data_IF_241030841620
#
_entry.id   IF_241030841620
#
_cell.length_a   1.000
_cell.length_b   1.000
_cell.length_c   1.000
_cell.angle_alpha   90.00
_cell.angle_beta   90.00
_cell.angle_gamma   90.00
#
_symmetry.space_group_name_H-M   'P 1'
#
loop_
_entity.id
_entity.type
_entity.pdbx_description
1 polymer ?
#
# COMPACT_ATOMS: atom_id res chain seq x y z
N UNK A 1 -2.19 -12.46 15.00
CA UNK A 1 -2.53 -11.51 13.43
C UNK A 1 -2.85 -11.99 12.18
N UNK A 2 -3.32 -11.00 11.58
CA UNK A 2 -4.05 -11.42 10.44
C UNK A 2 -3.41 -11.78 9.24
N UNK A 3 -1.67 -11.58 9.54
CA UNK A 3 -0.35 -11.91 8.42
C UNK A 3 -0.04 -13.35 8.98
N UNK A 4 0.15 -13.93 8.00
CA UNK A 4 1.44 -14.98 8.05
C UNK A 4 2.47 -14.41 8.35
N UNK A 5 3.01 -15.47 9.37
CA UNK A 5 4.84 -15.04 9.97
C UNK A 5 5.47 -14.66 8.36
N UNK A 6 5.50 -15.87 7.60
CA UNK A 6 6.51 -15.30 6.36
C UNK A 6 5.56 -14.20 5.36
N UNK A 7 4.64 -14.15 5.82
CA UNK A 7 3.84 -12.93 4.71
C UNK A 7 4.78 -12.27 3.96
N UNK A 8 4.70 -11.74 2.37
CA UNK A 8 5.31 -11.18 1.48
C UNK A 8 4.64 -9.98 0.74
N UNK A 9 5.22 -8.91 1.50
CA UNK A 9 4.65 -7.50 1.02
C UNK A 9 5.21 -7.32 0.05
N UNK A 10 4.19 -6.72 -1.16
CA UNK A 10 4.95 -5.61 -2.08
C UNK A 10 3.93 -4.63 -2.11
N UNK A 11 4.89 -3.63 -2.21
CA UNK A 11 4.30 -1.78 -2.68
C UNK A 11 4.36 -2.32 -4.18
N UNK A 12 4.23 -0.97 -5.05
CA UNK A 12 4.11 -0.51 -6.31
C UNK A 12 5.30 -0.32 -6.32
N UNK A 13 6.17 -0.49 -7.80
CA UNK A 13 7.40 -0.21 -8.09
C UNK A 13 6.98 1.83 -8.33
N UNK A 14 8.29 2.44 -7.73
CA UNK A 14 8.18 3.61 -7.86
C UNK A 14 7.43 4.34 -7.03
N UNK A 15 6.41 3.54 -5.49
CA UNK A 15 6.05 4.15 -4.35
C UNK A 15 7.02 4.59 -3.54
N UNK A 16 7.01 5.32 -2.90
CA UNK A 16 7.90 5.96 -2.24
C UNK A 16 8.60 4.80 -0.89
N UNK A 17 7.55 4.11 -0.70
CA UNK A 17 8.09 2.67 0.36
C UNK A 17 8.37 1.25 0.07
N UNK A 18 8.40 1.77 -1.88
CA UNK A 18 9.10 0.76 -2.37
C UNK A 18 10.25 -0.01 -2.29
N UNK A 19 11.36 0.86 -1.30
CA UNK A 19 12.19 0.71 -1.47
C UNK A 19 13.26 -0.45 -0.95
N UNK A 20 12.29 -0.89 0.19
CA UNK A 20 12.62 -2.37 0.81
C UNK A 20 12.13 -3.67 0.25
N UNK A 21 11.46 -3.63 -0.56
CA UNK A 21 10.75 -4.72 -1.33
C UNK A 21 11.46 -5.63 -1.24
N UNK A 22 11.03 -7.25 -1.16
CA UNK A 22 9.98 -7.68 -0.88
C UNK A 22 10.01 -7.10 0.66
N UNK A 23 8.65 -6.72 1.54
CA UNK A 23 8.70 -6.65 3.08
C UNK A 23 8.26 -8.08 3.51
N UNK A 24 9.03 -8.83 4.01
CA UNK A 24 9.33 -10.34 4.62
C UNK A 24 9.05 -10.52 5.66
N UNK A 25 7.52 -11.17 6.31
CA UNK A 25 7.19 -11.05 7.69
C UNK A 25 6.33 -9.99 8.23
N UNK A 26 5.38 -10.03 9.34
CA UNK A 26 4.47 -8.73 9.76
C UNK A 26 5.36 -7.57 10.39
N UNK A 27 6.63 -7.72 10.75
CA UNK A 27 7.15 -6.71 11.50
C UNK A 27 7.71 -5.88 10.73
N UNK A 28 9.02 -6.69 9.57
CA UNK A 28 9.20 -6.08 8.37
C UNK A 28 7.83 -4.59 7.98
N UNK A 29 6.76 -5.15 7.39
CA UNK A 29 5.77 -4.66 7.16
C UNK A 29 5.67 -3.58 7.75
N UNK A 30 5.12 -3.77 9.59
CA UNK A 30 4.59 -2.70 10.12
C UNK A 30 5.60 -1.87 10.55
N UNK A 31 6.94 -2.15 10.23
CA UNK A 31 8.15 -1.01 10.86
C UNK A 31 8.40 -0.47 9.04
N UNK A 32 8.19 -1.28 8.08
CA UNK A 32 9.11 -0.23 6.61
C UNK A 32 7.87 0.35 5.85
N UNK A 33 6.41 -0.47 6.21
CA UNK A 33 5.59 0.67 5.48
C UNK A 33 4.30 0.65 6.04
N UNK A 34 3.65 0.88 7.30
CA UNK A 34 2.66 1.37 7.87
C UNK A 34 3.62 2.63 9.25
N UNK A 35 4.64 2.75 9.56
CA UNK A 35 5.45 3.53 10.73
C UNK A 35 5.82 4.21 9.74
N UNK A 36 6.01 4.26 8.27
CA UNK A 36 6.62 5.30 7.40
C UNK A 36 5.67 5.89 6.67
N UNK A 37 4.39 5.25 6.54
CA UNK A 37 3.41 6.27 5.85
C UNK A 37 3.28 7.71 6.23
N UNK A 38 2.85 7.88 7.37
CA UNK A 38 3.14 9.24 8.15
C UNK A 38 4.16 10.01 7.58
N UNK A 39 5.10 9.29 7.36
CA UNK A 39 6.68 10.74 7.13
C UNK A 39 6.08 11.38 5.93
N UNK A 40 5.20 10.65 4.45
CA UNK A 40 5.12 11.05 3.65
C UNK A 40 3.25 11.39 3.08
N UNK A 41 2.70 11.26 3.70
CA UNK A 41 1.12 11.69 3.63
C UNK A 41 0.92 11.81 4.92
N UNK A 42 0.09 12.93 5.30
CA UNK A 42 -0.80 13.49 6.55
C UNK A 42 -2.08 13.22 5.71
N UNK A 43 -3.15 12.75 6.80
CA UNK A 43 -4.51 12.15 6.87
C UNK A 43 -4.70 11.30 6.40
N UNK A 44 -3.35 10.07 6.22
CA UNK A 44 -4.14 9.09 5.01
C UNK A 44 -5.17 8.26 5.24
N UNK A 45 -6.21 7.77 4.25
CA UNK A 45 -6.94 7.15 4.50
C UNK A 45 -7.11 6.09 3.30
N UNK A 46 -8.28 5.29 2.76
CA UNK A 46 -8.28 4.49 1.75
C UNK A 46 -9.66 4.29 1.91
N UNK A 47 -9.84 4.43 0.34
CA UNK A 47 -11.79 4.44 -0.01
C UNK A 47 -11.83 3.41 -0.66
N UNK A 48 -12.59 2.32 0.02
CA UNK A 48 -12.72 1.02 -1.07
C UNK A 48 -13.45 1.24 -2.17
N UNK A 49 -13.49 0.88 -2.99
CA UNK A 49 -14.57 1.06 -4.21
C UNK A 49 -15.45 -0.13 -4.61
N UNK A 50 -14.25 -1.05 -4.85
CA UNK A 50 -15.50 -2.57 -5.00
C UNK A 50 -14.15 -3.74 -4.37
N UNK A 51 -14.72 -5.08 -4.19
CA UNK A 51 -14.09 -6.13 -3.76
C UNK A 51 -14.20 -6.95 -4.42
N UNK A 52 -13.37 -7.84 -5.29
CA UNK A 52 -13.65 -8.92 -5.86
C UNK A 52 -13.38 -10.28 -5.23
N UNK A 53 -13.55 -11.55 -5.47
CA UNK A 53 -12.63 -11.98 -4.53
C UNK A 53 -12.79 -13.81 -4.66
N UNK A 54 -12.04 -15.07 -5.10
CA UNK A 54 -12.04 -15.93 -5.19
C UNK A 54 -11.76 -17.05 -4.05
N UNK A 55 -11.25 -18.24 -4.12
CA UNK A 55 -11.08 -18.67 -2.90
C UNK A 55 -9.72 -18.27 -1.80
N UNK A 56 -9.14 -17.96 -2.57
CA UNK A 56 -7.47 -17.87 -2.14
C UNK A 56 -7.05 -16.25 -2.35
N UNK A 57 -7.76 -15.54 -3.22
CA UNK A 57 -7.54 -14.01 -3.16
C UNK A 57 -8.13 -13.25 -3.13
N UNK A 58 -7.90 -11.73 -2.51
CA UNK A 58 -8.88 -11.09 -2.74
C UNK A 58 -8.36 -9.66 -3.47
N UNK A 59 -9.18 -9.09 -4.20
CA UNK A 59 -8.75 -7.61 -4.48
C UNK A 59 -9.50 -6.63 -4.26
N UNK A 60 -9.17 -5.48 -4.09
CA UNK A 60 -9.64 -4.42 -3.92
C UNK A 60 -9.36 -2.85 -4.65
N UNK A 61 -10.31 -2.48 -5.38
CA UNK A 61 -10.17 -1.31 -5.81
C UNK A 61 -10.68 -0.26 -5.21
N UNK A 62 -9.99 1.18 -5.58
CA UNK A 62 -10.36 2.19 -4.77
C UNK A 62 -9.30 3.19 -4.57
N UNK A 63 -9.77 4.26 -3.40
CA UNK A 63 -8.46 5.08 -3.84
C UNK A 63 -7.85 5.32 -2.40
N UNK A 64 -6.79 5.64 -2.49
CA UNK A 64 -6.25 6.52 -1.39
C UNK A 64 -6.45 7.95 -1.06
N UNK A 65 -6.76 8.65 0.44
CA UNK A 65 -7.18 10.28 0.29
C UNK A 65 -5.71 10.42 1.47
N UNK A 66 -5.18 11.63 1.49
CA UNK A 66 -4.40 12.12 2.35
C UNK A 66 -3.24 13.41 1.34
N UNK A 67 -2.88 13.77 2.11
CA UNK A 67 -2.31 14.92 1.53
C UNK A 67 -0.56 14.66 1.65
N UNK A 68 -0.06 14.98 0.49
CA UNK A 68 1.79 14.96 0.67
C UNK A 68 2.24 16.06 1.58
N UNK A 69 2.99 15.54 2.48
CA UNK A 69 3.87 16.07 3.40
C UNK A 69 4.59 17.29 3.10
N UNK A 70 5.48 17.06 2.01
CA UNK A 70 6.71 17.89 1.55
C UNK A 70 5.85 18.94 0.40
N UNK A 71 4.64 18.49 -0.25
CA UNK A 71 4.03 19.97 -0.81
C UNK A 71 2.57 20.11 -0.64
N UNK A 72 2.11 19.62 0.58
CA UNK A 72 0.41 19.99 1.05
C UNK A 72 -0.02 19.90 0.12
N UNK A 73 -0.23 19.24 -1.14
CA UNK A 73 -0.85 18.58 -2.31
C UNK A 73 -1.59 17.65 -2.34
N UNK A 74 -2.67 17.69 -2.71
CA UNK A 74 -4.13 16.34 -2.25
C UNK A 74 -3.24 15.23 -2.99
N UNK A 75 -3.30 13.84 -2.57
CA UNK A 75 -2.71 12.86 -3.00
C UNK A 75 -3.99 11.90 -2.78
N UNK A 76 -4.31 11.39 -4.02
CA UNK A 76 -5.82 10.97 -4.13
C UNK A 76 -5.65 9.68 -5.51
N UNK A 77 -4.76 9.13 -5.23
CA UNK A 77 -4.15 7.95 -6.74
C UNK A 77 -5.70 6.74 -6.44
N UNK A 78 -5.33 6.56 -7.66
CA UNK A 78 -6.11 5.08 -8.11
C UNK A 78 -5.45 3.89 -7.28
N UNK A 79 -5.89 3.40 -6.23
CA UNK A 79 -5.38 1.96 -5.98
C UNK A 79 -5.91 0.68 -6.02
N UNK A 80 -5.31 -0.34 -6.40
CA UNK A 80 -5.46 -1.65 -6.31
C UNK A 80 -4.64 -2.45 -5.15
N UNK A 81 -5.43 -2.90 -4.39
CA UNK A 81 -4.73 -4.23 -3.61
C UNK A 81 -5.39 -5.39 -3.74
N UNK A 82 -3.92 -6.47 -3.88
CA UNK A 82 -4.10 -7.97 -3.61
C UNK A 82 -3.63 -8.74 -3.12
N UNK A 83 -4.34 -9.24 -2.34
CA UNK A 83 -3.90 -10.35 -1.04
C UNK A 83 -4.12 -11.93 -1.50
N UNK A 84 -2.97 -12.68 -1.22
CA UNK A 84 -3.42 -14.06 -1.66
C UNK A 84 -3.63 -14.38 0.47
N UNK A 85 -4.61 -14.91 0.31
CA UNK A 85 -4.72 -15.75 1.68
C UNK A 85 -4.95 -17.56 1.62
N UNK A 86 -3.66 -17.56 3.13
CA UNK A 86 -3.35 -19.36 3.20
C UNK A 86 -3.75 -19.82 4.81
N UNK A 87 -4.45 -20.70 4.92
CA UNK A 87 -4.82 -21.27 6.52
C UNK A 87 -5.63 -19.72 7.03
N UNK A 88 -6.27 -19.47 6.84
CA UNK A 88 -6.74 -17.72 7.30
C UNK A 88 -6.07 -16.57 7.46
N UNK A 89 -5.27 -16.57 7.22
CA UNK A 89 -3.69 -15.65 6.85
C UNK A 89 -3.71 -15.01 5.97
N UNK A 90 -2.91 -13.50 5.45
CA UNK A 90 -2.46 -13.47 4.38
C UNK A 90 -1.36 -13.58 4.17
N UNK A 91 -1.38 -14.27 3.33
CA UNK A 91 0.15 -14.61 2.97
C UNK A 91 0.78 -13.47 1.81
N UNK A 92 0.46 -13.05 0.93
CA UNK A 92 1.23 -12.40 0.01
C UNK A 92 -0.05 -11.00 -0.17
N UNK A 93 0.52 -9.85 -0.34
CA UNK A 93 -0.49 -8.61 -0.73
C UNK A 93 1.09 -7.61 -1.58
N UNK A 94 0.06 -7.14 -2.69
CA UNK A 94 0.23 -6.36 -3.76
C UNK A 94 0.05 -5.27 -3.58
N UNK A 95 0.34 -4.05 -4.02
CA UNK A 95 -0.04 -3.11 -4.32
C UNK A 95 0.55 -2.57 -5.72
N UNK A 96 -0.56 -2.18 -6.25
CA UNK A 96 -0.97 -1.08 -7.57
C UNK A 96 -1.65 -0.11 -7.17
N UNK A 97 -0.85 1.19 -7.92
CA UNK A 97 -1.30 2.47 -7.89
C UNK A 97 -0.66 3.32 -8.78
N UNK A 98 -1.21 4.48 -8.74
CA UNK A 98 -0.84 5.65 -9.70
C UNK A 98 0.20 6.51 -8.98
N UNK A 99 1.52 6.22 -9.53
CA UNK A 99 2.89 6.15 -8.58
C UNK A 99 3.38 7.64 -9.40
N UNK A 100 2.67 8.43 -10.34
CA UNK A 100 2.84 9.60 -10.85
C UNK A 100 1.85 10.57 -9.95
N UNK A 101 0.76 9.81 -9.69
CA UNK A 101 -0.13 11.18 -8.51
C UNK A 101 0.85 11.26 -7.14
N UNK A 102 1.54 9.69 -6.91
CA UNK A 102 1.92 10.09 -5.48
C UNK A 102 3.12 10.92 -5.67
N UNK A 103 4.23 10.65 -6.93
CA UNK A 103 5.54 11.27 -6.62
C UNK A 103 5.11 12.80 -6.92
N UNK A 104 4.17 12.93 -7.45
CA UNK A 104 3.65 14.69 -7.52
C UNK A 104 3.63 15.17 -6.13
N UNK A 105 2.66 14.19 -5.02
CA UNK A 105 2.12 14.99 -4.08
C UNK A 105 3.31 15.03 -2.93
N UNK A 106 3.97 13.96 -3.32
CA UNK A 106 5.07 14.04 -2.56
C UNK A 106 6.96 14.56 -2.57
N UNK A 107 6.13 15.31 -4.19
CA UNK A 107 7.42 16.26 -3.95
C UNK A 107 8.59 15.08 -5.05
N UNK A 108 8.33 14.43 -5.09
CA UNK A 108 9.44 13.49 -6.14
C UNK A 108 9.11 13.05 -7.40
N UNK A 109 8.31 13.78 -8.41
CA UNK A 109 8.26 14.33 -9.86
C UNK A 109 8.87 14.76 -10.55
N UNK A 110 9.60 14.87 -11.85
CA UNK A 110 10.00 15.70 -12.55
C UNK A 110 9.46 16.78 -12.55
#
# INVERSE_FOLDING_TARGET
SLMADDVRWMEAENFPLADRNPYVGAQAVLEGVFARLGDVLDDFGVEPGRFIADETSVVMEGRYTGTGKATGQPCNPQVVHVWTVEDGKIATFQQHIDTLAVARATGKAP
#
